data_IF_254306108392
#
_entry.id   IF_254306108392
#
_cell.length_a   1.000
_cell.length_b   1.000
_cell.length_c   1.000
_cell.angle_alpha   90.00
_cell.angle_beta   90.00
_cell.angle_gamma   90.00
#
_symmetry.space_group_name_H-M   'P 1'
#
loop_
_entity.id
_entity.type
_entity.pdbx_description
1 polymer ?
#
# COMPACT_ATOMS: atom_id res chain seq x y z
N UNK A 1 -15.47 2.22 -13.69
CA UNK A 1 -15.55 3.56 -12.90
C UNK A 1 -14.65 4.30 -13.20
N UNK A 2 -15.17 5.21 -13.81
CA UNK A 2 -14.73 6.11 -14.54
C UNK A 2 -13.23 7.07 -13.61
N UNK A 3 -12.01 6.96 -13.36
CA UNK A 3 -11.36 8.16 -13.65
C UNK A 3 -11.73 9.46 -13.79
N UNK A 4 -12.63 9.88 -13.39
CA UNK A 4 -12.81 12.09 -13.76
C UNK A 4 -11.59 12.24 -13.44
N UNK A 5 -11.01 12.77 -14.13
CA UNK A 5 -9.92 13.56 -13.73
C UNK A 5 -10.57 14.74 -13.34
N UNK A 6 -9.98 14.99 -11.96
CA UNK A 6 -10.06 16.03 -11.40
C UNK A 6 -9.66 17.64 -11.58
N UNK A 7 -10.51 18.25 -12.18
CA UNK A 7 -10.16 19.30 -12.88
C UNK A 7 -9.46 20.12 -11.81
N UNK A 8 -8.45 20.87 -12.05
CA UNK A 8 -7.39 21.79 -11.05
C UNK A 8 -8.26 22.74 -11.68
N UNK A 9 -8.55 23.48 -9.95
CA UNK A 9 -9.14 25.04 -9.27
C UNK A 9 -8.42 25.71 -10.46
N UNK A 10 -9.50 26.46 -11.23
CA UNK A 10 -8.56 27.85 -11.78
C UNK A 10 -7.93 28.60 -11.00
N UNK A 11 -6.62 29.13 -11.60
CA UNK A 11 -5.49 30.07 -10.71
C UNK A 11 -6.45 31.52 -10.14
N UNK A 12 -7.41 32.21 -11.22
CA UNK A 12 -8.14 32.90 -10.96
C UNK A 12 -9.38 32.79 -9.39
N UNK A 13 -9.36 31.42 -9.28
CA UNK A 13 -10.01 31.42 -8.13
C UNK A 13 -9.19 31.28 -6.72
N UNK A 14 -9.71 32.38 -6.03
CA UNK A 14 -9.18 32.56 -4.83
C UNK A 14 -8.57 31.55 -3.62
N UNK A 15 -7.88 31.27 -2.88
CA UNK A 15 -8.49 30.35 -1.43
C UNK A 15 -9.06 30.94 -0.86
N UNK A 16 -9.93 30.26 0.04
CA UNK A 16 -11.13 30.47 1.35
C UNK A 16 -10.32 30.87 2.41
N UNK A 17 -9.10 29.85 3.13
CA UNK A 17 -8.63 30.14 4.19
C UNK A 17 -7.53 30.60 4.29
N UNK A 18 -6.69 29.93 3.32
CA UNK A 18 -5.44 30.53 2.84
C UNK A 18 -5.08 31.79 2.53
N UNK A 19 -3.92 32.53 2.46
CA UNK A 19 -3.95 34.14 2.12
C UNK A 19 -3.64 33.75 0.51
N UNK A 20 -2.82 32.62 0.05
CA UNK A 20 -2.31 32.28 -1.40
C UNK A 20 -2.04 31.04 -1.23
N UNK A 21 -1.91 30.24 -2.51
CA UNK A 21 -1.85 28.66 -2.41
C UNK A 21 -0.22 28.64 -2.36
N UNK A 22 0.49 28.95 -1.14
CA UNK A 22 1.60 28.62 -1.10
C UNK A 22 1.96 28.08 0.38
N UNK A 23 3.34 27.31 0.46
CA UNK A 23 3.86 26.84 1.78
C UNK A 23 3.81 27.75 2.64
N UNK A 24 4.54 29.28 2.28
CA UNK A 24 4.21 30.72 3.49
C UNK A 24 3.23 30.71 3.80
N UNK A 25 2.05 30.59 3.09
CA UNK A 25 0.75 31.00 3.51
C UNK A 25 0.09 29.43 4.76
N UNK A 26 0.55 28.44 4.38
CA UNK A 26 0.25 27.16 4.82
C UNK A 26 1.27 27.62 6.59
N UNK A 27 2.55 27.76 6.16
CA UNK A 27 3.16 28.28 7.66
C UNK A 27 2.74 28.95 8.32
N UNK A 28 2.08 30.23 7.73
CA UNK A 28 1.20 31.09 8.37
C UNK A 28 0.13 30.81 9.15
N UNK A 29 -0.78 30.29 8.07
CA UNK A 29 -1.89 29.36 8.87
C UNK A 29 -1.38 28.72 10.25
N UNK A 30 -0.54 28.03 9.74
CA UNK A 30 -0.28 27.03 11.53
C UNK A 30 0.35 28.26 12.70
N UNK A 31 1.16 28.80 12.09
CA UNK A 31 1.57 30.03 13.20
C UNK A 31 0.88 30.59 13.65
N UNK A 32 -0.72 30.93 13.49
CA UNK A 32 -1.79 31.46 13.77
C UNK A 32 -1.80 31.01 15.43
N UNK A 33 -2.04 29.08 15.61
CA UNK A 33 -2.21 28.74 16.42
C UNK A 33 -3.72 28.05 16.41
N UNK A 34 -4.29 28.52 15.47
CA UNK A 34 -5.80 27.93 15.07
C UNK A 34 -5.32 26.59 14.38
N UNK A 35 -4.12 26.25 13.70
CA UNK A 35 -3.79 25.12 13.42
C UNK A 35 -3.50 24.17 14.87
N UNK A 36 -4.34 23.19 15.34
CA UNK A 36 -3.83 22.62 16.21
C UNK A 36 -3.98 20.67 15.89
N UNK A 37 -4.92 20.70 14.78
CA UNK A 37 -5.06 19.06 14.64
C UNK A 37 -4.18 18.73 12.86
N UNK A 38 -3.05 18.59 13.22
CA UNK A 38 -2.59 18.46 11.75
C UNK A 38 -2.89 17.07 11.82
N UNK A 39 -3.42 16.39 10.58
CA UNK A 39 -3.13 15.08 10.06
C UNK A 39 -2.52 14.78 8.63
N UNK A 40 -1.82 13.69 9.07
CA UNK A 40 -0.16 12.99 8.03
C UNK A 40 -0.66 11.71 7.62
N UNK A 41 -0.86 11.77 5.98
CA UNK A 41 -1.13 10.82 5.61
C UNK A 41 0.33 10.55 4.96
N UNK A 42 1.34 9.26 4.86
CA UNK A 42 2.22 8.55 4.04
C UNK A 42 1.80 7.45 3.47
N UNK A 43 3.19 7.59 2.31
CA UNK A 43 3.52 6.55 1.79
C UNK A 43 4.66 6.21 1.16
N UNK A 44 5.52 5.49 0.26
CA UNK A 44 6.46 4.77 0.08
C UNK A 44 7.70 6.37 0.02
N UNK A 45 7.08 7.23 -0.79
CA UNK A 45 7.96 7.87 -1.28
C UNK A 45 8.39 8.84 -0.23
N UNK A 46 8.00 8.75 1.24
CA UNK A 46 9.17 9.62 2.56
C UNK A 46 9.71 8.55 2.31
N UNK A 47 10.14 7.34 2.16
CA UNK A 47 11.43 6.35 2.63
C UNK A 47 12.42 5.78 1.66
N UNK A 48 11.91 6.90 0.17
CA UNK A 48 12.86 6.60 -0.81
C UNK A 48 14.45 7.08 -0.80
N UNK A 49 14.42 8.14 0.09
CA UNK A 49 15.73 9.08 0.56
C UNK A 49 16.60 7.95 1.44
N UNK A 50 15.86 6.66 2.36
CA UNK A 50 16.53 6.24 3.45
C UNK A 50 16.84 4.95 2.21
N UNK A 51 16.79 4.92 1.12
CA UNK A 51 17.48 3.56 0.34
C UNK A 51 16.05 2.76 0.32
N UNK A 52 15.19 2.76 0.92
CA UNK A 52 13.80 1.86 0.19
C UNK A 52 12.90 2.13 -0.85
N UNK A 53 12.74 1.27 -1.74
CA UNK A 53 12.16 1.04 -2.77
C UNK A 53 10.70 1.72 -2.92
N UNK A 54 10.22 2.55 -3.58
CA UNK A 54 8.63 2.64 -3.69
C UNK A 54 8.74 1.36 -4.30
N UNK A 55 7.40 1.04 -4.42
CA UNK A 55 6.21 0.27 -5.41
C UNK A 55 6.07 0.31 -6.57
N UNK A 56 5.57 1.63 -7.41
CA UNK A 56 5.21 1.99 -8.44
C UNK A 56 6.17 2.77 -9.16
N UNK A 57 7.52 3.19 -8.97
CA UNK A 57 7.90 4.30 -9.26
C UNK A 57 9.00 3.13 -11.05
N UNK A 58 8.91 4.19 -12.00
CA UNK A 58 9.64 3.97 -13.12
C UNK A 58 10.90 3.40 -12.69
N UNK A 59 11.31 2.10 -12.99
CA UNK A 59 12.42 1.58 -12.76
C UNK A 59 13.06 1.40 -11.41
N UNK A 60 12.69 2.14 -10.37
CA UNK A 60 13.23 1.74 -8.77
C UNK A 60 12.11 1.35 -8.63
N UNK A 61 10.44 1.03 -8.83
CA UNK A 61 9.72 0.90 -8.05
C UNK A 61 9.68 -0.83 -8.36
N UNK A 62 9.79 -1.25 -6.69
CA UNK A 62 9.76 -3.13 -6.67
C UNK A 62 9.12 -4.03 -7.60
N UNK A 63 7.41 -3.25 -7.75
CA UNK A 63 6.78 -4.10 -8.29
C UNK A 63 7.37 -4.38 -9.99
N UNK A 64 8.28 -3.22 -10.80
CA UNK A 64 8.65 -3.29 -11.93
C UNK A 64 9.48 -3.79 -11.95
N UNK A 65 10.34 -4.58 -10.95
CA UNK A 65 11.40 -5.42 -11.22
C UNK A 65 11.10 -7.08 -10.63
N UNK A 66 10.07 -6.74 -10.08
CA UNK A 66 9.24 -8.08 -9.99
C UNK A 66 8.75 -8.76 -11.26
N UNK A 67 8.33 -7.65 -11.67
CA UNK A 67 7.73 -8.19 -12.78
C UNK A 67 8.75 -8.83 -14.27
N UNK A 68 9.61 -9.06 -13.80
CA UNK A 68 10.53 -9.96 -14.88
C UNK A 68 10.88 -10.94 -14.36
N UNK A 69 9.90 -11.71 -13.16
CA UNK A 69 10.27 -12.94 -11.97
C UNK A 69 9.03 -13.34 -12.78
N UNK A 70 8.77 -14.93 -12.54
CA UNK A 70 7.47 -15.66 -13.40
C UNK A 70 6.08 -15.28 -12.56
N UNK A 71 6.34 -14.43 -12.03
CA UNK A 71 5.42 -14.27 -10.72
C UNK A 71 4.00 -13.93 -12.01
N UNK A 72 2.49 -14.26 -11.44
CA UNK A 72 1.13 -14.35 -12.26
C UNK A 72 0.77 -12.54 -12.44
N UNK A 73 1.11 -12.14 -11.55
CA UNK A 73 1.49 -10.24 -12.03
C UNK A 73 2.35 -9.86 -10.65
N UNK A 74 2.60 -8.46 -10.97
CA UNK A 74 4.08 -7.71 -10.09
C UNK A 74 3.53 -7.88 -8.44
N UNK A 75 2.16 -7.63 -8.30
CA UNK A 75 1.41 -7.68 -7.01
C UNK A 75 1.95 -9.09 -5.99
N UNK A 76 1.47 -10.06 -6.51
CA UNK A 76 1.31 -11.36 -6.33
C UNK A 76 2.18 -11.84 -4.79
N UNK A 77 3.45 -11.32 -4.78
CA UNK A 77 4.15 -11.58 -4.09
C UNK A 77 3.46 -10.70 -2.29
N UNK A 78 2.60 -10.13 -2.21
CA UNK A 78 1.92 -9.35 -1.19
C UNK A 78 0.54 -9.69 -1.81
N UNK A 79 0.12 -10.94 -2.27
CA UNK A 79 -1.58 -11.48 -2.59
C UNK A 79 -1.59 -11.91 -1.34
N UNK A 80 -2.72 -12.51 -0.47
CA UNK A 80 -3.01 -13.70 0.65
C UNK A 80 -3.23 -14.71 -0.06
N UNK A 81 -4.16 -15.11 -1.03
CA UNK A 81 -4.03 -16.04 -1.79
C UNK A 81 -3.09 -16.93 -2.86
N UNK A 82 -2.02 -16.05 -3.26
CA UNK A 82 -0.66 -16.21 -3.91
C UNK A 82 0.13 -16.70 -2.33
N UNK A 83 0.63 -15.94 -1.64
CA UNK A 83 0.92 -16.49 -0.62
C UNK A 83 0.80 -17.89 0.64
N UNK A 84 -0.85 -17.78 0.38
CA UNK A 84 -0.80 -19.53 0.82
C UNK A 84 -0.61 -20.88 -0.15
N UNK A 85 0.13 -20.68 -1.13
CA UNK A 85 0.30 -21.53 -1.97
C UNK A 85 1.84 -21.56 -2.28
N UNK A 86 2.34 -20.28 -2.81
CA UNK A 86 4.04 -19.93 -2.45
C UNK A 86 4.45 -18.85 -1.57
N UNK A 87 4.90 -18.66 -0.54
CA UNK A 87 5.05 -18.43 0.90
C UNK A 87 6.42 -17.74 0.70
N UNK A 88 7.41 -18.12 0.05
CA UNK A 88 8.88 -18.57 -0.14
C UNK A 88 9.80 -17.32 -0.70
N UNK A 89 8.70 -16.79 -1.55
CA UNK A 89 9.26 -15.16 -2.48
C UNK A 89 8.96 -14.44 -1.29
N UNK A 90 7.44 -14.16 -0.89
CA UNK A 90 7.34 -13.02 0.41
C UNK A 90 8.78 -12.84 1.35
N UNK A 91 9.56 -14.26 1.93
CA UNK A 91 10.31 -14.54 2.79
C UNK A 91 11.75 -14.27 2.46
N UNK A 92 12.11 -13.97 1.02
CA UNK A 92 12.94 -13.79 0.24
C UNK A 92 13.40 -12.33 0.56
N UNK A 93 12.07 -11.92 0.12
CA UNK A 93 11.97 -10.57 0.19
C UNK A 93 11.83 -9.69 1.57
N UNK A 94 11.29 -10.74 2.70
CA UNK A 94 11.01 -10.33 3.96
C UNK A 94 12.37 -10.29 4.88
N UNK A 95 13.22 -11.04 4.75
CA UNK A 95 14.63 -11.08 4.83
C UNK A 95 15.56 -9.73 4.67
N UNK A 96 15.33 -8.91 3.10
CA UNK A 96 15.66 -8.00 2.58
C UNK A 96 15.28 -6.60 3.33
N UNK A 97 13.59 -6.47 3.55
CA UNK A 97 12.84 -5.63 3.73
C UNK A 97 12.86 -5.26 5.75
N UNK A 98 13.30 -6.41 6.35
CA UNK A 98 13.24 -6.78 7.83
C UNK A 98 14.05 -5.68 8.58
N UNK A 99 13.11 -4.99 9.69
CA UNK A 99 13.44 -3.16 10.55
C UNK A 99 15.23 -3.37 10.79
N UNK A 100 16.04 -2.19 10.58
CA UNK A 100 16.62 -2.03 11.31
C UNK A 100 17.97 -1.76 10.49
N UNK A 101 18.19 -2.17 9.01
CA UNK A 101 19.30 -1.29 8.11
C UNK A 101 18.87 -0.02 7.40
N UNK A 102 17.79 0.16 7.31
CA UNK A 102 17.44 1.77 6.92
C UNK A 102 17.04 2.53 8.25
N UNK A 103 17.10 3.91 7.83
CA UNK A 103 17.01 4.72 9.01
C UNK A 103 16.08 5.82 8.42
N UNK A 104 15.33 6.96 9.48
CA UNK A 104 14.67 7.61 8.74
C UNK A 104 15.02 8.99 8.08
N UNK A 105 14.08 9.49 7.45
CA UNK A 105 14.35 10.35 6.69
C UNK A 105 14.06 12.03 7.22
N UNK A 106 14.18 13.06 6.60
CA UNK A 106 14.17 14.18 7.29
C UNK A 106 12.45 14.39 7.23
N UNK A 107 11.85 13.99 6.27
CA UNK A 107 10.25 13.99 6.64
C UNK A 107 9.46 13.53 7.44
N UNK A 108 9.92 12.01 7.88
CA UNK A 108 9.68 11.34 9.07
C UNK A 108 10.27 12.40 10.28
N UNK A 109 11.55 12.61 10.35
CA UNK A 109 11.93 13.00 11.26
C UNK A 109 11.06 15.07 11.65
N UNK A 110 10.44 15.10 10.74
CA UNK A 110 9.27 16.69 10.34
C UNK A 110 8.05 16.03 11.36
N UNK A 111 7.78 14.99 10.88
CA UNK A 111 6.30 14.06 11.37
C UNK A 111 6.46 13.75 12.98
N UNK A 112 7.80 13.67 13.81
CA UNK A 112 8.21 13.33 15.07
C UNK A 112 8.19 15.20 15.44
N UNK A 113 8.50 15.76 14.78
CA UNK A 113 8.82 17.22 15.48
C UNK A 113 7.25 17.92 15.13
N UNK A 114 6.26 17.93 14.43
CA UNK A 114 4.94 17.93 14.67
C UNK A 114 4.30 17.29 16.04
N UNK A 115 4.47 16.14 16.03
CA UNK A 115 4.19 15.89 17.61
C UNK A 115 4.83 16.06 18.66
N UNK A 116 6.31 16.30 18.81
CA UNK A 116 7.08 17.14 19.84
C UNK A 116 5.91 18.84 19.90
N UNK A 117 5.81 19.57 19.26
CA UNK A 117 5.36 20.62 18.85
C UNK A 117 3.68 20.73 19.57
N UNK A 118 3.06 19.38 19.77
CA UNK A 118 1.73 19.03 20.06
C UNK A 118 0.78 19.61 18.86
N UNK A 119 0.90 19.40 17.68
CA UNK A 119 0.83 19.96 16.40
C UNK A 119 -0.14 18.94 15.68
N UNK A 120 0.30 17.33 16.09
CA UNK A 120 0.07 16.04 14.82
C UNK A 120 -0.92 15.48 16.20
N UNK A 121 -2.11 15.68 15.01
CA UNK A 121 -3.28 14.91 15.57
C UNK A 121 -3.23 13.08 15.63
N UNK A 122 -2.66 12.76 14.13
CA UNK A 122 -2.92 11.41 13.57
C UNK A 122 -1.85 11.47 12.51
N UNK A 123 -1.04 10.68 12.29
CA UNK A 123 -0.57 9.53 11.29
C UNK A 123 -0.63 8.95 10.78
N UNK A 124 -1.30 8.54 9.28
CA UNK A 124 -1.74 7.41 8.81
C UNK A 124 -0.41 6.86 8.11
N UNK A 125 -0.08 6.02 7.70
CA UNK A 125 1.11 5.80 6.98
C UNK A 125 0.69 3.87 6.12
N UNK A 126 0.79 3.89 4.83
CA UNK A 126 1.15 2.79 3.97
C UNK A 126 2.27 2.20 4.31
N UNK A 127 3.22 2.72 4.90
CA UNK A 127 4.34 1.92 5.34
C UNK A 127 4.26 0.82 5.90
N UNK A 128 5.39 -0.06 5.80
CA UNK A 128 5.28 -1.10 6.71
C UNK A 128 6.94 -1.02 7.23
N UNK A 129 7.78 0.16 7.11
CA UNK A 129 9.09 -0.18 7.41
C UNK A 129 9.20 -0.03 8.93
N UNK A 130 8.69 0.55 9.52
CA UNK A 130 8.60 1.35 10.99
C UNK A 130 9.35 2.59 11.21
N UNK A 131 9.89 3.14 10.52
CA UNK A 131 10.42 4.50 10.17
C UNK A 131 10.21 5.51 10.97
N UNK A 132 8.56 5.28 11.05
CA UNK A 132 7.73 7.10 12.01
C UNK A 132 7.80 6.43 13.24
N UNK A 133 7.76 4.86 13.71
CA UNK A 133 8.70 4.71 15.59
C UNK A 133 9.68 5.12 15.44
N UNK A 134 10.18 5.06 14.34
CA UNK A 134 12.31 5.17 14.65
C UNK A 134 12.42 6.44 14.64
N UNK A 135 11.50 7.66 14.00
CA UNK A 135 11.57 8.96 14.35
C UNK A 135 11.34 9.24 15.52
N UNK A 136 10.82 8.82 16.26
CA UNK A 136 10.37 9.12 17.53
C UNK A 136 8.71 9.66 17.49
N UNK A 137 7.97 9.03 16.63
CA UNK A 137 6.62 9.57 16.81
C UNK A 137 5.52 8.54 17.55
N UNK A 138 4.89 9.23 18.37
CA UNK A 138 4.35 8.70 19.33
C UNK A 138 3.06 7.47 19.25
N UNK A 139 3.50 6.29 19.85
CA UNK A 139 2.73 4.82 18.91
C UNK A 139 1.17 5.20 18.87
N UNK A 140 0.26 5.88 19.88
CA UNK A 140 -0.54 6.06 19.92
C UNK A 140 -1.46 7.40 18.63
N UNK A 141 -0.26 7.45 18.10
CA UNK A 141 -0.61 8.43 17.10
C UNK A 141 -0.19 8.06 15.61
N UNK A 142 0.35 6.69 15.54
CA UNK A 142 0.25 6.10 14.48
C UNK A 142 -0.94 5.06 14.06
N UNK A 143 -1.05 5.16 12.77
CA UNK A 143 -2.03 4.49 12.35
C UNK A 143 -1.00 3.48 11.25
N UNK A 144 -0.53 2.43 10.81
CA UNK A 144 0.18 1.58 10.46
C UNK A 144 -0.84 1.13 9.47
N UNK A 145 -1.65 1.64 8.46
CA UNK A 145 -2.92 1.39 7.45
C UNK A 145 -2.73 0.17 6.82
N UNK A 146 -1.44 -0.28 6.23
CA UNK A 146 -0.88 -1.82 5.92
C UNK A 146 0.20 -2.77 6.93
N UNK A 147 -0.20 -2.63 8.63
CA UNK A 147 0.23 -2.96 9.43
C UNK A 147 1.65 -2.75 9.11
N UNK A 148 2.31 -4.00 9.90
CA UNK A 148 3.88 -3.75 9.91
C UNK A 148 4.94 -4.82 10.15
N UNK A 149 5.96 -4.73 10.23
CA UNK A 149 7.01 -6.55 10.78
C UNK A 149 6.84 -6.01 12.60
N UNK A 150 6.30 -5.35 13.13
CA UNK A 150 6.58 -5.07 14.51
C UNK A 150 5.82 -6.17 15.32
N UNK A 151 4.95 -6.83 14.71
CA UNK A 151 4.18 -8.19 15.49
C UNK A 151 4.02 -9.10 14.42
N UNK A 152 4.11 -10.56 14.77
CA UNK A 152 3.79 -11.48 13.66
C UNK A 152 2.35 -12.54 13.76
N UNK A 153 1.41 -13.13 13.40
CA UNK A 153 0.29 -13.85 13.08
C UNK A 153 0.71 -15.20 12.41
N UNK A 154 -0.19 -16.33 12.74
CA UNK A 154 -0.52 -17.14 11.80
C UNK A 154 -1.80 -16.93 11.39
N UNK A 155 -1.63 -17.00 9.82
CA UNK A 155 -2.93 -16.75 8.42
C UNK A 155 -4.01 -17.46 8.86
N UNK A 156 -4.27 -18.55 9.54
CA UNK A 156 -5.33 -19.46 10.10
C UNK A 156 -6.20 -18.76 11.42
N UNK A 157 -5.14 -19.09 12.55
CA UNK A 157 -5.83 -19.08 13.93
C UNK A 157 -5.64 -17.73 14.37
N UNK A 158 -4.87 -16.91 13.71
CA UNK A 158 -4.39 -15.77 14.24
C UNK A 158 -3.51 -15.26 15.33
N UNK A 159 -3.32 -16.47 16.16
CA UNK A 159 -2.49 -16.46 17.14
C UNK A 159 -1.36 -16.06 16.41
N UNK A 160 -0.60 -15.26 17.66
CA UNK A 160 0.55 -14.33 17.89
C UNK A 160 1.69 -15.44 17.74
N UNK A 161 2.76 -14.90 16.61
CA UNK A 161 4.32 -15.96 16.64
C UNK A 161 4.82 -15.17 17.26
N UNK A 162 5.66 -16.30 18.62
CA UNK A 162 7.36 -15.21 19.05
C UNK A 162 8.31 -14.54 17.75
N UNK A 163 8.40 -12.65 18.27
CA UNK A 163 9.62 -12.47 17.47
C UNK A 163 10.50 -12.68 17.14
N UNK A 164 11.18 -13.82 18.22
CA UNK A 164 12.58 -14.21 17.90
C UNK A 164 12.71 -15.33 17.15
N UNK A 165 11.70 -16.10 16.93
CA UNK A 165 11.50 -17.20 16.37
C UNK A 165 11.12 -16.79 14.88
N UNK A 166 10.48 -15.63 14.35
CA UNK A 166 9.81 -15.02 12.98
C UNK A 166 11.70 -14.59 12.60
N UNK A 167 12.18 -13.79 13.48
CA UNK A 167 13.20 -13.39 13.17
C UNK A 167 14.37 -14.39 12.84
N UNK A 168 14.40 -15.31 13.44
CA UNK A 168 15.28 -16.84 12.78
C UNK A 168 14.47 -17.61 11.62
N UNK A 169 13.33 -17.49 11.16
CA UNK A 169 13.16 -17.70 9.87
C UNK A 169 13.12 -16.92 9.07
N UNK A 170 12.84 -15.51 9.31
CA UNK A 170 12.89 -14.65 7.59
C UNK A 170 14.75 -14.72 7.88
N UNK A 171 15.86 -14.39 9.02
CA UNK A 171 17.19 -14.36 8.39
C UNK A 171 17.52 -15.71 8.12
N UNK A 172 16.74 -16.87 7.94
CA UNK A 172 17.00 -18.10 7.18
C UNK A 172 16.63 -18.32 6.06
N UNK A 173 15.69 -17.44 5.49
CA UNK A 173 14.39 -17.55 4.62
C UNK A 173 13.67 -18.84 4.28
N UNK A 174 13.57 -18.99 5.70
CA UNK A 174 12.60 -20.39 6.08
C UNK A 174 10.82 -19.52 6.39
N UNK A 175 10.19 -20.40 5.75
CA UNK A 175 8.52 -19.89 5.86
C UNK A 175 8.26 -20.48 7.20
N UNK A 176 7.91 -19.78 8.35
CA UNK A 176 7.58 -20.13 9.66
C UNK A 176 6.03 -20.68 9.21
N UNK A 177 5.97 -22.12 10.56
CA UNK A 177 4.48 -22.29 10.70
C UNK A 177 3.97 -22.32 12.07
N UNK A 178 2.59 -22.33 12.05
CA UNK A 178 2.45 -22.25 13.61
C UNK A 178 3.02 -23.07 14.56
N UNK A 179 2.39 -23.19 15.64
CA UNK A 179 2.98 -23.91 16.40
C UNK A 179 1.83 -24.33 17.61
N UNK A 180 0.94 -23.41 16.69
CA UNK A 180 -0.36 -24.80 17.87
C UNK A 180 -0.92 -25.69 17.15
N UNK A 181 -1.23 -26.77 18.13
CA UNK A 181 -1.72 -28.03 18.10
C UNK A 181 -2.72 -28.16 17.15
N UNK A 182 -2.83 -28.97 16.26
CA UNK A 182 -3.37 -28.88 14.77
C UNK A 182 -3.85 -27.68 14.34
N UNK A 183 -2.98 -26.80 13.87
CA UNK A 183 -3.13 -25.69 12.88
C UNK A 183 -1.59 -26.05 11.90
N UNK A 184 -2.30 -26.08 10.37
CA UNK A 184 -1.21 -26.27 9.94
C UNK A 184 -0.60 -24.93 8.94
N UNK A 185 -1.68 -23.97 9.54
CA UNK A 185 -0.98 -22.51 8.79
C UNK A 185 0.16 -21.91 9.23
N UNK A 186 0.81 -21.44 7.98
CA UNK A 186 2.02 -20.25 8.13
C UNK A 186 1.75 -19.26 8.72
N UNK A 187 2.62 -18.94 9.08
CA UNK A 187 2.70 -17.45 9.83
C UNK A 187 3.39 -15.95 9.04
N UNK A 188 2.94 -14.99 8.84
CA UNK A 188 3.72 -13.93 8.74
C UNK A 188 3.46 -12.83 9.49
N UNK A 189 4.97 -11.59 9.45
CA UNK A 189 4.30 -10.28 10.00
C UNK A 189 3.14 -9.54 9.62
N UNK A 190 2.53 -9.22 10.54
CA UNK A 190 1.27 -8.47 10.49
C UNK A 190 0.81 -7.27 9.05
N UNK A 191 1.55 -7.54 8.53
CA UNK A 191 1.60 -6.15 7.07
C UNK A 191 0.17 -7.16 6.01
N UNK A 192 -0.71 -6.12 5.88
CA UNK A 192 -1.69 -6.12 5.25
C UNK A 192 -1.50 -6.44 3.70
N UNK A 193 -1.66 -7.68 3.18
CA UNK A 193 -1.63 -8.10 1.68
C UNK A 193 -3.01 -7.94 0.99
N UNK A 194 -2.86 -8.15 0.03
CA UNK A 194 -3.83 -7.95 -1.36
C UNK A 194 -5.15 -9.10 -0.72
N UNK A 195 -6.27 -8.49 -0.42
CA UNK A 195 -7.32 -9.70 -0.24
C UNK A 195 -7.88 -9.67 0.94
N UNK A 196 -6.51 -9.47 2.12
CA UNK A 196 -7.03 -9.15 3.26
C UNK A 196 -7.26 -7.50 4.07
N UNK A 197 -8.46 -7.71 5.32
CA UNK A 197 -8.64 -6.20 5.72
C UNK A 197 -8.09 -5.70 6.64
N UNK A 198 -8.00 -4.21 6.41
CA UNK A 198 -7.10 -3.40 6.85
C UNK A 198 -7.32 -3.41 8.34
N UNK A 199 -6.42 -3.27 9.37
CA UNK A 199 -6.45 -3.15 11.11
C UNK A 199 -7.64 -2.81 11.09
N UNK A 200 -8.66 -2.16 12.49
CA UNK A 200 -9.81 -2.30 12.69
C UNK A 200 -9.70 -0.55 13.58
N UNK A 201 -8.53 -0.79 13.57
CA UNK A 201 -7.86 1.13 14.47
C UNK A 201 -8.04 2.24 12.98
N UNK A 202 -7.35 1.31 12.07
CA UNK A 202 -7.83 2.20 10.28
C UNK A 202 -9.44 3.04 10.35
N UNK A 203 -10.58 1.82 10.42
CA UNK A 203 -11.48 1.84 10.47
C UNK A 203 -12.00 3.29 11.64
N UNK A 204 -11.39 2.53 13.32
CA UNK A 204 -11.89 3.41 13.86
C UNK A 204 -11.19 4.93 14.15
N UNK A 205 -10.33 5.01 13.29
CA UNK A 205 -9.59 6.31 13.28
C UNK A 205 -9.90 7.03 12.30
N UNK A 206 -9.64 6.70 10.93
CA UNK A 206 -10.41 7.39 9.80
C UNK A 206 -11.06 8.91 10.45
N UNK A 207 -11.91 8.74 10.60
CA UNK A 207 -12.78 10.06 10.71
C UNK A 207 -11.99 11.31 11.79
N UNK A 208 -10.93 11.11 12.25
CA UNK A 208 -9.61 12.14 12.65
C UNK A 208 -8.96 12.96 11.37
N UNK A 209 -9.30 12.47 9.90
CA UNK A 209 -8.95 13.84 8.82
C UNK A 209 -10.22 14.19 8.98
N UNK A 210 -11.62 13.94 8.91
CA UNK A 210 -12.57 14.96 8.91
C UNK A 210 -12.63 15.86 10.18
N UNK A 211 -11.94 16.20 11.03
CA UNK A 211 -11.69 16.22 12.41
C UNK A 211 -10.48 17.40 12.05
N UNK A 212 -9.38 17.23 11.28
CA UNK A 212 -8.17 17.80 10.96
C UNK A 212 -8.33 19.47 10.50
N UNK A 213 -7.40 20.39 11.07
CA UNK A 213 -7.18 21.54 10.65
C UNK A 213 -6.77 21.68 9.00
N UNK A 214 -5.78 20.94 9.03
CA UNK A 214 -4.44 21.01 8.26
C UNK A 214 -4.13 19.21 7.84
N UNK A 215 -4.37 18.91 6.42
CA UNK A 215 -4.18 17.76 5.78
C UNK A 215 -2.55 17.81 5.43
N UNK A 216 -1.69 17.06 5.66
CA UNK A 216 -0.46 16.99 5.23
C UNK A 216 -0.44 15.45 4.49
N UNK A 217 0.02 15.47 2.85
CA UNK A 217 -0.03 14.41 2.30
C UNK A 217 1.55 14.04 1.79
N UNK A 218 2.50 12.97 1.99
CA UNK A 218 3.29 13.03 1.66
C UNK A 218 3.59 11.93 0.95
N UNK A 219 4.20 12.08 0.08
CA UNK A 219 4.71 10.69 -1.12
C UNK A 219 4.18 9.63 -0.97
N UNK A 220 2.98 9.47 -1.64
CA UNK A 220 1.49 8.40 -1.97
C UNK A 220 1.36 8.75 -2.98
N UNK A 221 1.26 7.72 -4.01
CA UNK A 221 0.31 7.35 -5.28
C UNK A 221 -0.70 7.89 -5.20
N UNK A 222 -1.71 7.38 -3.84
CA UNK A 222 -3.40 7.32 -3.62
C UNK A 222 -3.79 6.49 -4.14
N UNK A 223 -3.47 5.43 -4.61
CA UNK A 223 -4.05 4.27 -5.06
C UNK A 223 -4.92 3.29 -5.39
N UNK A 224 -4.43 3.16 -3.80
CA UNK A 224 -4.73 1.76 -2.90
C UNK A 224 -6.71 2.21 -2.00
N UNK A 225 -7.24 1.86 -2.03
CA UNK A 225 -8.42 1.55 -1.08
C UNK A 225 -7.86 0.67 0.11
N UNK A 226 -8.51 1.32 1.49
CA UNK A 226 -9.38 2.18 1.49
C UNK A 226 -8.46 3.92 1.74
N UNK A 227 -7.08 3.68 2.02
CA UNK A 227 -6.22 4.76 2.34
C UNK A 227 -6.29 5.64 1.48
N UNK A 228 -6.61 5.97 0.20
CA UNK A 228 -6.74 6.92 -0.67
C UNK A 228 -7.76 7.48 -0.97
N UNK A 229 -9.19 7.23 0.11
CA UNK A 229 -10.12 8.52 0.14
C UNK A 229 -9.53 9.06 1.59
N UNK A 230 -8.85 8.75 2.65
CA UNK A 230 -8.71 9.82 3.48
C UNK A 230 -8.71 11.56 3.23
N UNK A 231 -8.03 11.87 2.00
CA UNK A 231 -8.06 12.95 1.75
C UNK A 231 -8.72 13.89 1.70
N UNK A 232 -10.06 13.26 1.12
CA UNK A 232 -10.95 13.48 0.72
C UNK A 232 -12.23 13.74 2.56
N UNK A 233 -11.88 13.05 3.20
CA UNK A 233 -12.54 13.09 4.40
C UNK A 233 -12.62 14.73 4.93
N UNK A 234 -11.22 15.06 4.44
CA UNK A 234 -10.88 16.23 5.38
C UNK A 234 -11.99 17.69 4.78
N UNK A 235 -12.92 18.43 5.77
CA UNK A 235 -14.16 19.18 5.44
C UNK A 235 -13.24 20.32 4.66
N UNK A 236 -14.50 21.07 3.93
CA UNK A 236 -14.61 22.23 2.82
C UNK A 236 -13.58 23.33 3.69
N UNK A 237 -12.93 23.93 3.08
CA UNK A 237 -12.10 24.87 3.69
C UNK A 237 -11.35 24.52 4.27
N UNK A 238 -10.52 23.23 4.83
CA UNK A 238 -9.74 22.90 5.54
C UNK A 238 -8.52 22.85 4.31
N UNK A 239 -7.28 23.22 4.81
CA UNK A 239 -6.61 22.97 3.31
C UNK A 239 -5.58 21.80 3.47
N UNK A 240 -5.23 21.37 2.18
CA UNK A 240 -4.59 20.02 1.87
C UNK A 240 -3.32 20.44 1.21
N UNK A 241 -2.57 19.68 1.87
CA UNK A 241 -1.08 20.32 1.20
C UNK A 241 -0.53 18.98 0.79
N UNK A 242 0.04 18.60 -0.14
CA UNK A 242 0.29 17.68 -1.29
C UNK A 242 1.97 18.13 -1.11
N UNK A 243 2.88 16.91 -0.40
CA UNK A 243 4.10 17.05 -0.68
C UNK A 243 4.45 15.89 -1.84
N UNK A 244 4.92 15.58 -3.40
CA UNK A 244 5.12 14.29 -3.69
C UNK A 244 5.78 14.69 -5.15
N UNK A 245 6.38 13.93 -6.10
CA UNK A 245 7.00 13.90 -7.11
C UNK A 245 5.95 14.46 -8.30
N UNK A 246 4.49 13.84 -8.45
CA UNK A 246 3.37 14.41 -9.14
C UNK A 246 2.23 14.51 -8.32
N UNK A 247 1.67 14.99 -8.83
CA UNK A 247 0.09 15.25 -8.90
C UNK A 247 -0.38 14.09 -8.65
N UNK A 248 -0.87 13.67 -7.59
CA UNK A 248 -1.96 12.39 -7.24
C UNK A 248 -3.36 12.65 -6.70
N UNK A 249 -4.64 11.70 -6.84
CA UNK A 249 -5.93 11.80 -6.37
C UNK A 249 -6.66 12.94 -6.74
N UNK A 250 -7.42 13.54 -6.07
CA UNK A 250 -8.38 14.59 -6.42
C UNK A 250 -7.81 15.93 -6.11
N UNK A 251 -6.09 16.33 -5.62
CA UNK A 251 -5.03 16.97 -4.95
C UNK A 251 -5.35 18.17 -6.28
N UNK A 252 -5.50 19.72 -5.58
CA UNK A 252 -5.06 20.76 -6.47
C UNK A 252 -6.84 20.96 -7.18
N UNK A 253 -8.07 20.51 -6.56
CA UNK A 253 -9.34 20.16 -7.00
C UNK A 253 -9.99 21.87 -6.40
N UNK A 254 -9.54 21.37 -4.83
CA UNK A 254 -9.91 22.42 -3.97
C UNK A 254 -9.48 23.85 -3.77
N UNK A 255 -9.67 25.04 -3.41
CA UNK A 255 -9.89 26.63 -3.22
C UNK A 255 -8.09 26.43 -2.34
N UNK A 256 -8.08 25.97 -1.35
CA UNK A 256 -7.01 25.98 -0.79
C UNK A 256 -6.23 24.48 -0.68
N UNK A 257 -6.11 23.86 -1.79
CA UNK A 257 -5.17 22.71 -2.16
C UNK A 257 -4.05 23.89 -2.24
N UNK A 258 -2.58 23.13 -1.89
CA UNK A 258 -1.53 23.57 -1.71
C UNK A 258 -0.93 21.81 -2.46
N UNK A 259 0.53 22.32 -3.67
CA UNK A 259 1.32 21.21 -3.86
C UNK A 259 2.49 21.73 -4.02
N UNK A 260 3.27 20.97 -3.36
CA UNK A 260 4.60 21.14 -3.47
C UNK A 260 5.49 20.12 -4.22
N UNK A 261 5.55 20.02 -5.27
CA UNK A 261 5.84 18.91 -6.63
C UNK A 261 7.22 18.82 -6.47
N UNK A 262 7.92 17.63 -6.38
CA UNK A 262 9.21 17.53 -6.28
C UNK A 262 9.70 15.87 -4.68
N UNK A 263 11.24 16.21 -4.54
CA UNK A 263 10.89 15.08 -3.41
C UNK A 263 10.96 15.89 -2.54
N UNK A 264 10.30 15.07 -1.21
CA UNK A 264 9.69 14.83 -0.27
C UNK A 264 10.23 15.79 0.79
N UNK A 265 11.37 14.93 0.96
CA UNK A 265 12.53 15.97 1.71
C UNK A 265 13.10 17.56 2.02
N UNK A 266 12.82 17.46 0.28
CA UNK A 266 12.99 19.31 -0.29
C UNK A 266 11.96 20.29 0.25
N UNK A 267 10.96 19.71 0.03
CA UNK A 267 9.45 20.23 0.13
C UNK A 267 9.25 20.48 1.44
N UNK A 268 9.61 19.40 2.54
CA UNK A 268 9.53 20.06 3.84
C UNK A 268 10.55 20.19 4.69
N UNK A 269 11.78 20.23 3.55
CA UNK A 269 12.42 21.55 4.23
C UNK A 269 12.33 23.09 4.45
N UNK A 270 11.18 23.39 2.78
CA UNK A 270 10.72 24.39 2.83
C UNK A 270 9.90 24.77 3.38
N UNK A 271 9.06 23.76 3.52
CA UNK A 271 7.82 24.53 4.98
C UNK A 271 8.83 23.94 6.29
N UNK A 272 9.47 23.88 6.10
CA UNK A 272 10.40 23.99 8.06
C UNK A 272 11.51 25.61 7.57
N UNK A 273 11.61 25.99 6.70
CA UNK A 273 12.00 26.96 6.82
C UNK A 273 11.06 28.39 6.67
N UNK A 274 10.01 28.07 6.34
CA UNK A 274 8.71 29.15 6.28
C UNK A 274 8.38 29.04 8.07
N UNK A 275 8.09 28.00 8.41
CA UNK A 275 8.00 27.55 9.63
C UNK A 275 8.91 28.13 11.01
N UNK A 276 9.72 28.47 10.03
CA UNK A 276 11.96 29.07 10.96
C UNK A 276 11.43 27.73 11.88
N UNK A 277 11.90 26.49 11.21
CA UNK A 277 12.02 25.31 12.21
C UNK A 277 13.50 24.31 11.43
N UNK A 278 13.99 25.49 10.30
CA UNK A 278 14.76 24.47 9.47
C UNK A 278 15.99 23.74 10.58
N UNK A 279 16.55 24.70 11.26
CA UNK A 279 18.03 24.14 12.42
C UNK A 279 17.38 23.07 12.78
N UNK A 280 16.27 23.58 13.55
CA UNK A 280 15.72 22.26 15.00
C UNK A 280 15.18 21.33 13.93
N UNK A 281 14.95 21.32 12.81
CA UNK A 281 14.60 19.90 12.09
C UNK A 281 16.00 19.18 11.95
N UNK A 282 16.94 19.71 11.10
CA UNK A 282 18.31 19.30 10.79
C UNK A 282 19.16 18.55 11.65
N UNK A 283 19.38 19.46 13.39
CA UNK A 283 19.83 19.27 14.18
C UNK A 283 19.13 17.56 14.84
N UNK A 284 17.63 17.76 14.90
CA UNK A 284 17.14 16.32 15.39
C UNK A 284 16.87 15.35 14.33
N UNK A 285 16.88 15.62 13.27
CA UNK A 285 17.28 14.11 11.78
C UNK A 285 19.21 14.10 12.31
N UNK A 286 19.73 14.87 11.84
CA UNK A 286 21.40 14.29 12.13
C UNK A 286 21.69 13.63 13.59
N UNK A 287 20.87 14.43 14.78
CA UNK A 287 20.95 13.71 15.92
C UNK A 287 20.46 12.05 16.10
N UNK A 288 19.06 12.20 15.46
CA UNK A 288 18.39 10.76 15.28
C UNK A 288 19.07 9.39 13.93
N UNK A 289 19.64 10.06 13.15
CA UNK A 289 20.28 9.05 12.06
C UNK A 289 22.18 9.04 12.35
N UNK A 290 22.77 9.95 12.87
CA UNK A 290 23.98 10.15 13.17
C UNK A 290 24.64 10.69 11.74
N UNK A 291 25.23 11.23 11.51
CA UNK A 291 26.50 12.09 10.59
C UNK A 291 26.36 11.51 9.31
N UNK A 292 27.11 10.19 9.31
CA UNK A 292 27.58 9.45 8.50
C UNK A 292 26.38 8.97 7.16
N UNK A 293 25.17 8.23 8.13
CA UNK A 293 23.77 8.54 7.27
C UNK A 293 23.00 9.15 7.12
N UNK A 294 23.28 10.83 7.92
CA UNK A 294 22.23 11.88 7.24
C UNK A 294 23.03 12.67 5.72
N UNK A 295 24.67 11.92 5.72
CA UNK A 295 25.36 12.19 4.35
C UNK A 295 24.98 11.51 3.40
N UNK A 296 24.74 10.21 3.25
CA UNK A 296 24.50 9.12 2.39
C UNK A 296 23.22 10.12 2.00
N UNK A 297 21.84 9.99 2.88
CA UNK A 297 20.85 10.24 2.40
C UNK A 297 20.88 11.79 1.22
N UNK A 298 21.91 12.91 1.91
CA UNK A 298 21.66 13.65 1.37
C UNK A 298 22.01 13.70 0.12
N UNK A 299 23.51 12.81 -0.28
CA UNK A 299 24.02 12.75 -1.56
C UNK A 299 23.22 11.74 -2.39
N UNK A 300 22.75 10.54 -1.96
CA UNK A 300 21.31 9.52 -2.55
C UNK A 300 20.24 10.58 -3.33
N UNK A 301 20.10 11.69 -2.62
CA UNK A 301 19.12 12.40 -3.09
C UNK A 301 19.57 13.28 -4.73
N UNK A 302 20.80 13.80 -4.09
CA UNK A 302 21.50 14.31 -5.62
C UNK A 302 21.71 13.70 -6.65
N UNK A 303 22.32 12.60 -6.45
CA UNK A 303 22.41 11.52 -7.12
C UNK A 303 21.24 10.51 -8.11
N UNK A 304 19.77 11.02 -7.79
CA UNK A 304 18.91 10.67 -8.39
C UNK A 304 18.78 9.34 -8.02
N UNK A 305 19.13 8.49 -6.95
CA UNK A 305 18.65 7.38 -6.54
C UNK A 305 19.18 5.91 -6.83
N UNK A 306 20.58 6.22 -7.70
CA UNK A 306 21.50 5.36 -8.23
C UNK A 306 21.36 3.51 -6.83
N UNK A 307 21.44 4.28 -5.58
CA UNK A 307 21.71 3.30 -4.83
C UNK A 307 20.32 2.72 -4.39
N UNK A 308 19.13 2.84 -4.70
CA UNK A 308 17.56 2.29 -4.65
C UNK A 308 17.49 1.44 -6.04
N UNK A 309 17.84 1.94 -6.96
CA UNK A 309 17.94 1.06 -8.51
C UNK A 309 18.61 -0.63 -8.20
N UNK A 310 20.09 -0.45 -7.32
CA UNK A 310 21.08 -1.33 -7.19
C UNK A 310 20.29 -2.24 -5.95
N UNK A 311 19.75 -1.82 -5.07
CA UNK A 311 18.52 -2.22 -3.76
C UNK A 311 18.03 -3.32 -4.66
N UNK A 312 17.19 -2.26 -5.65
CA UNK A 312 15.89 -2.80 -6.26
C UNK A 312 16.35 -4.47 -7.06
N UNK A 313 17.63 -4.01 -7.84
CA UNK A 313 18.05 -5.04 -8.62
C UNK A 313 18.31 -6.65 -7.40
N UNK A 314 19.15 -6.30 -6.81
CA UNK A 314 19.16 -7.07 -5.71
C UNK A 314 18.36 -8.10 -4.91
N UNK A 315 16.82 -7.26 -4.44
CA UNK A 315 15.95 -7.38 -4.61
C UNK A 315 14.91 -8.43 -4.94
N UNK A 316 15.14 -8.23 -6.18
CA UNK A 316 14.50 -9.01 -7.59
C UNK A 316 15.48 -10.28 -7.94
N UNK A 317 16.73 -9.82 -7.45
CA UNK A 317 17.69 -11.62 -7.96
C UNK A 317 17.08 -12.38 -7.10
N UNK A 318 17.40 -12.17 -6.08
CA UNK A 318 16.99 -12.92 -4.27
C UNK A 318 15.25 -13.60 -5.09
N UNK A 319 14.40 -13.09 -4.99
CA UNK A 319 13.30 -13.60 -5.51
C UNK A 319 13.26 -14.55 -6.71
N UNK A 320 13.37 -14.26 -7.84
CA UNK A 320 14.09 -15.38 -8.87
C UNK A 320 14.72 -16.41 -8.43
N UNK A 321 15.79 -16.79 -7.87
CA UNK A 321 16.36 -17.51 -7.32
C UNK A 321 15.59 -18.34 -5.86
N UNK A 322 14.66 -17.86 -5.62
CA UNK A 322 13.35 -18.49 -4.16
C UNK A 322 12.28 -19.28 -5.28
N UNK A 323 12.04 -19.11 -6.77
CA UNK A 323 11.04 -19.09 -7.28
C UNK A 323 11.21 -20.28 -7.88
N UNK A 324 13.06 -20.36 -8.48
CA UNK A 324 13.39 -21.64 -9.16
C UNK A 324 13.60 -22.97 -8.41
N UNK A 325 13.65 -22.51 -6.95
CA UNK A 325 13.50 -23.79 -6.22
C UNK A 325 12.50 -24.43 -5.82
N UNK A 326 11.34 -23.68 -6.28
CA UNK A 326 9.69 -24.14 -6.27
C UNK A 326 9.49 -25.37 -7.68
N UNK A 327 10.09 -24.70 -8.57
CA UNK A 327 9.93 -25.74 -9.70
C UNK A 327 11.09 -26.62 -9.71
N UNK A 328 11.59 -26.86 -9.02
CA UNK A 328 13.02 -27.95 -8.92
C UNK A 328 12.05 -29.33 -7.80
N UNK A 329 11.19 -28.73 -7.14
CA UNK A 329 10.75 -29.93 -6.49
C UNK A 329 9.19 -30.62 -6.97
N UNK A 330 8.41 -30.00 -7.49
CA UNK A 330 7.52 -30.46 -8.59
C UNK A 330 8.03 -32.12 -9.65
N UNK A 331 9.45 -32.01 -9.85
CA UNK A 331 10.19 -32.86 -11.08
C UNK A 331 10.25 -33.94 -9.96
N UNK A 332 10.41 -33.80 -8.82
CA UNK A 332 10.77 -35.21 -7.75
C UNK A 332 9.86 -36.05 -7.44
N UNK A 333 9.41 -36.54 -8.31
CA UNK A 333 7.84 -37.17 -8.53
C UNK A 333 8.00 -38.44 -9.36
N UNK A 334 8.87 -38.92 -9.58
CA UNK A 334 8.33 -40.37 -11.03
C UNK A 334 9.82 -41.36 -9.79
N UNK A 335 9.28 -42.66 -9.56
CA UNK A 335 9.17 -43.63 -8.82
C UNK A 335 10.43 -44.22 -10.18
N UNK A 336 12.00 -44.38 -9.72
CA UNK A 336 12.60 -45.57 -10.58
C UNK A 336 12.53 -46.69 -10.10
N UNK A 337 11.67 -46.99 -10.71
CA UNK A 337 11.79 -48.84 -11.48
C UNK A 337 12.88 -49.48 -11.13
N UNK A 338 12.75 -50.43 -10.24
CA UNK A 338 14.37 -51.38 -10.19
C UNK A 338 14.40 -52.45 -11.45
N UNK A 339 15.36 -52.59 -11.74
CA UNK A 339 15.62 -53.42 -12.84
C UNK A 339 15.82 -55.29 -11.71
N UNK A 340 14.57 -56.24 -12.60
CA UNK A 340 15.43 -57.33 -12.15
C UNK A 340 14.79 -57.99 -14.21
N UNK A 341 16.27 -58.34 -14.73
CA UNK A 341 16.63 -59.21 -15.06
C UNK A 341 16.07 -60.50 -14.93
N UNK A 342 15.19 -61.69 -16.11
CA UNK A 342 15.67 -62.98 -16.08
C UNK A 342 15.05 -63.52 -17.50
N UNK A 343 15.41 -64.43 -18.07
CA UNK A 343 15.20 -64.69 -19.55
C UNK A 343 14.27 -65.67 -20.25
N UNK A 344 13.54 -65.53 -20.60
CA UNK A 344 13.69 -66.90 -22.04
C UNK A 344 12.77 -66.77 -23.59
N UNK A 345 13.28 -66.79 -24.60
CA UNK A 345 12.81 -67.24 -25.89
C UNK A 345 11.26 -67.18 -26.50
N UNK A 346 11.15 -67.12 -27.76
CA UNK A 346 10.99 -68.07 -28.72
C UNK A 346 9.26 -67.69 -29.68
N UNK A 347 9.38 -67.84 -30.87
CA UNK A 347 7.83 -67.77 -31.56
C UNK A 347 7.99 -66.35 -31.98
N UNK A 348 7.94 -66.10 -33.33
CA UNK A 348 7.05 -66.22 -35.18
C UNK A 348 5.65 -66.28 -35.07
N UNK A 349 5.19 -65.78 -35.96
CA UNK A 349 5.81 -65.41 -37.19
C UNK A 349 4.69 -64.62 -38.15
N UNK A 350 5.15 -63.67 -39.72
CA UNK A 350 4.44 -63.57 -40.68
C UNK A 350 2.72 -62.16 -40.09
N UNK A 351 2.57 -62.10 -41.81
CA UNK A 351 2.85 -61.03 -42.69
C UNK A 351 1.82 -59.83 -43.06
N UNK A 352 2.52 -59.09 -44.27
CA UNK A 352 1.62 -58.78 -45.44
C UNK A 352 0.21 -57.45 -44.70
N UNK A 353 -0.01 -56.58 -45.58
CA UNK A 353 0.17 -56.36 -46.80
C UNK A 353 -0.11 -54.63 -47.32
N UNK A 354 0.76 -53.98 -48.13
CA UNK A 354 0.85 -52.52 -48.97
C UNK A 354 -0.61 -52.44 -49.33
N UNK A 355 -1.59 -51.37 -49.45
CA UNK A 355 -1.91 -50.70 -50.58
C UNK A 355 -1.89 -49.33 -50.80
N UNK A 356 -1.57 -48.44 -51.43
CA UNK A 356 -2.18 -46.93 -51.42
C UNK A 356 -2.90 -46.61 -51.93
N UNK A 357 -3.52 -45.13 -52.04
CA UNK A 357 -4.07 -44.25 -53.45
C UNK A 357 -5.22 -43.96 -53.14
N UNK A 358 -5.59 -42.12 -52.97
CA UNK A 358 -6.41 -41.69 -53.59
C UNK A 358 -6.33 -40.51 -52.87
N UNK A 359 -6.17 -39.59 -53.32
CA UNK A 359 -6.50 -37.96 -53.28
C UNK A 359 -7.85 -37.70 -53.92
N UNK A 360 -8.54 -37.00 -53.76
CA UNK A 360 -9.55 -36.01 -54.73
C UNK A 360 -10.12 -35.02 -53.80
N UNK A 361 -10.53 -33.90 -54.40
CA UNK A 361 -10.48 -32.43 -53.70
C UNK A 361 -12.33 -32.09 -54.19
N UNK A 362 -13.16 -31.07 -53.35
CA UNK A 362 -14.06 -30.19 -53.77
C UNK A 362 -15.61 -29.94 -53.82
N UNK A 363 -16.26 -29.24 -52.81
CA UNK A 363 -17.55 -29.44 -52.67
C UNK A 363 -17.86 -27.90 -52.36
N UNK A 364 -17.81 -26.55 -52.40
CA UNK A 364 -18.45 -25.04 -52.13
C UNK A 364 -19.85 -25.53 -51.90
N UNK A 365 -20.81 -24.94 -51.29
CA UNK A 365 -21.85 -24.27 -51.29
C UNK A 365 -22.57 -23.72 -50.18
N UNK A 366 -22.75 -22.26 -50.10
CA UNK A 366 -23.31 -21.13 -49.36
C UNK A 366 -24.85 -20.95 -48.95
N UNK A 367 -24.97 -20.00 -47.71
CA UNK A 367 -26.31 -19.41 -47.67
C UNK A 367 -27.22 -19.91 -47.36
N UNK A 368 -27.90 -19.15 -46.51
CA UNK A 368 -28.81 -18.09 -46.40
C UNK A 368 -28.76 -17.18 -45.13
N UNK A 369 -28.75 -15.99 -45.02
CA UNK A 369 -28.71 -15.17 -44.26
C UNK A 369 -30.31 -15.13 -43.71
N UNK A 370 -30.60 -15.02 -42.59
CA UNK A 370 -31.61 -14.00 -41.64
C UNK A 370 -31.13 -13.20 -40.41
N UNK A 371 -31.42 -11.83 -40.10
CA UNK A 371 -31.17 -10.82 -39.07
C UNK A 371 -32.07 -11.43 -37.70
N UNK A 372 -32.05 -11.28 -36.75
CA UNK A 372 -33.37 -11.41 -35.78
C UNK A 372 -32.22 -10.33 -34.29
N UNK A 373 -32.86 -9.43 -33.86
CA UNK A 373 -32.39 -8.97 -32.71
C UNK A 373 -32.66 -9.18 -31.86
N UNK A 374 -32.42 -9.63 -30.68
CA UNK A 374 -32.88 -10.35 -29.43
C UNK A 374 -31.98 -9.29 -28.02
N UNK A 375 -32.18 -8.68 -26.94
CA UNK A 375 -31.93 -8.26 -26.05
C UNK A 375 -31.84 -9.19 -24.95
N UNK A 376 -30.78 -9.30 -24.18
CA UNK A 376 -30.71 -9.81 -22.90
C UNK A 376 -29.31 -8.85 -22.03
N UNK A 377 -29.59 -7.66 -21.39
CA UNK A 377 -30.06 -8.13 -20.37
C UNK A 377 -28.46 -8.41 -19.12
N UNK A 378 -27.60 -7.26 -18.51
CA UNK A 378 -26.72 -6.91 -17.71
C UNK A 378 -27.02 -7.74 -16.50
N UNK A 379 -26.60 -8.29 -15.38
CA UNK A 379 -26.80 -8.49 -14.19
C UNK A 379 -25.89 -7.42 -13.65
N UNK A 380 -26.52 -6.25 -13.70
CA UNK A 380 -26.05 -5.31 -12.65
C UNK A 380 -26.84 -3.63 -11.96
N UNK A 381 -27.69 -4.32 -11.53
CA UNK A 381 -28.53 -3.31 -10.54
C UNK A 381 -29.16 -3.50 -9.18
N UNK A 382 -28.84 -4.57 -8.72
CA UNK A 382 -29.46 -4.70 -7.32
C UNK A 382 -28.70 -4.34 -6.18
N UNK A 383 -27.37 -4.43 -6.28
CA UNK A 383 -26.43 -3.50 -4.78
C UNK A 383 -26.79 -2.45 -4.42
N UNK A 384 -26.78 -1.39 -5.36
CA UNK A 384 -27.05 0.63 -5.55
C UNK A 384 -28.28 0.42 -4.87
N UNK A 385 -29.24 -0.21 -4.97
CA UNK A 385 -30.70 0.23 -4.78
C UNK A 385 -30.99 -0.13 -2.98
N UNK A 386 -29.94 -1.27 -2.63
CA UNK A 386 -29.95 -1.60 -1.79
C UNK A 386 -29.24 -0.47 -0.25
N UNK A 387 -28.21 -0.17 -0.47
CA UNK A 387 -27.67 0.58 -0.22
C UNK A 387 -27.97 2.31 0.11
N UNK A 388 -28.68 2.49 -0.87
CA UNK A 388 -29.31 3.89 -1.04
C UNK A 388 -30.67 3.73 -0.06
N UNK A 389 -31.41 1.93 0.17
CA UNK A 389 -32.06 2.22 1.03
C UNK A 389 -31.82 2.35 2.59
N UNK A 390 -30.98 1.64 3.23
CA UNK A 390 -30.17 1.78 4.55
C UNK A 390 -29.99 2.83 4.38
N UNK A 391 -29.03 3.50 3.45
CA UNK A 391 -29.02 5.07 4.06
C UNK A 391 -29.68 6.27 4.49
N UNK A 392 -31.15 5.53 3.85
CA UNK A 392 -32.60 6.42 4.09
C UNK A 392 -33.17 6.24 5.67
N UNK A 393 -33.13 5.01 5.76
CA UNK A 393 -33.38 4.57 7.31
C UNK A 393 -32.19 4.64 8.37
N UNK A 394 -31.10 5.12 7.91
CA UNK A 394 -29.93 5.87 9.07
C UNK A 394 -30.55 6.91 9.29
N UNK A 395 -30.89 7.71 7.99
CA UNK A 395 -31.25 9.29 8.78
C UNK A 395 -32.55 9.49 8.94
N UNK A 396 -33.17 8.89 8.85
CA UNK A 396 -34.78 8.88 9.40
C UNK A 396 -34.25 8.79 11.30
N UNK A 397 -33.70 7.44 11.42
CA UNK A 397 -33.17 7.37 13.03
C UNK A 397 -32.69 8.39 13.77
N UNK A 398 -31.57 8.80 13.01
CA UNK A 398 -31.15 10.31 13.71
C UNK A 398 -32.01 11.04 13.55
N UNK A 399 -33.11 11.84 12.45
CA UNK A 399 -33.59 12.75 13.11
C UNK A 399 -34.77 12.45 13.99
N UNK A 400 -35.38 11.42 14.56
CA UNK A 400 -36.45 11.35 15.46
C UNK A 400 -36.21 11.04 17.17
N UNK A 401 -34.00 10.65 16.97
CA UNK A 401 -33.82 10.86 18.20
C UNK A 401 -33.24 12.44 19.06
N UNK A 402 -32.69 13.36 17.77
CA UNK A 402 -32.55 14.55 17.84
C UNK A 402 -33.97 15.26 18.42
N UNK A 403 -35.10 14.60 17.96
CA UNK A 403 -36.71 15.14 18.63
C UNK A 403 -36.82 14.67 19.78
N UNK A 404 -36.40 13.34 20.57
CA UNK A 404 -36.94 13.20 21.62
C UNK A 404 -35.97 14.07 22.45
N UNK A 405 -34.58 13.94 22.35
CA UNK A 405 -33.59 14.79 22.93
C UNK A 405 -34.31 16.52 23.23
N UNK A 406 -34.27 17.17 22.54
CA UNK A 406 -35.26 18.74 22.62
C UNK A 406 -36.40 18.35 23.01
N UNK A 407 -37.23 17.33 23.25
CA UNK A 407 -38.40 17.74 23.57
C UNK A 407 -37.76 17.04 25.43
N UNK A 408 -37.31 16.45 25.86
CA UNK A 408 -36.96 16.30 26.94
C UNK A 408 -36.03 17.87 27.79
N UNK A 409 -35.41 18.17 26.75
CA UNK A 409 -34.91 19.60 27.43
C UNK A 409 -35.50 20.70 27.50
N UNK A 410 -36.87 20.85 26.84
CA UNK A 410 -37.87 21.89 26.89
C UNK A 410 -39.13 21.24 28.20
N UNK A 411 -39.56 20.09 28.62
CA UNK A 411 -39.78 19.89 29.99
C UNK A 411 -39.01 19.79 31.22
N UNK A 412 -37.98 19.85 31.29
CA UNK A 412 -37.28 20.06 32.53
C UNK A 412 -36.82 22.05 32.43
N UNK A 413 -37.16 22.29 31.28
CA UNK A 413 -37.55 24.03 31.72
C UNK A 413 -38.49 24.76 32.19
N UNK A 414 -39.87 24.01 32.37
CA UNK A 414 -41.12 24.26 32.96
C UNK A 414 -41.51 23.80 34.70
N UNK A 415 -40.54 23.27 34.83
CA UNK A 415 -41.05 22.64 36.48
C UNK A 415 -39.95 23.85 37.11
#
# INVERSE_FOLDING_TARGET
MGQEESTLVDESVPPETLTERSLSAVADYIKTGRTKRIVVLTGAGISTAAGIPDFRSPKTGLYNNLARLNLPYAEAVFDIAYFRQHPEPFYVLAQELYPGKFHPTVSHAFIALLAQKGLLQMLFTQNIDCLERRAGVPAEKIIEAHGSFATQRCIECKIEFPDHLMRDHVFRGQVPRCKEDGCTGTVKPDIVFFGEALPSAFGEKSHQTAMADLVLILGTSLTVYPFAGLPDMARHGKPRVLFNMERVGQLGGRADDVMELGPCDEGVRKLADELGWRDELEDYWRELVGHEEAERQMRSAKEGGHEVEDEVQKLAAGVEEALRFDDSEDEAGAPKERDVETAHKAGEDEKHETVASGELTVGKKEGPTDKAESSKQDPGTNAAETITRETRELASAEHDIDNEEKNREVEKRSL
#
